data_IF_773982706361
#
_entry.id   IF_773982706361
#
_cell.length_a   1.000
_cell.length_b   1.000
_cell.length_c   1.000
_cell.angle_alpha   90.00
_cell.angle_beta   90.00
_cell.angle_gamma   90.00
#
_symmetry.space_group_name_H-M   'P 1'
#
loop_
_entity.id
_entity.type
_entity.pdbx_description
1 polymer ?
#
# COMPACT_ATOMS: atom_id res chain seq x y z
N UNK A 1 -13.35 28.01 18.17
CA UNK A 1 -12.85 26.15 17.89
C UNK A 1 -13.62 26.13 16.77
N UNK A 2 -13.07 25.90 15.47
CA UNK A 2 -13.96 26.16 13.86
C UNK A 2 -14.40 24.66 13.95
N UNK A 3 -15.72 24.54 14.49
CA UNK A 3 -16.46 23.10 14.35
C UNK A 3 -16.42 22.81 12.82
N UNK A 4 -16.34 21.50 12.23
CA UNK A 4 -16.06 21.68 10.76
C UNK A 4 -17.55 21.49 10.24
N UNK A 5 -18.73 21.33 11.11
CA UNK A 5 -20.15 21.51 10.04
C UNK A 5 -20.11 23.45 10.10
N UNK A 6 -19.15 24.35 10.16
CA UNK A 6 -19.45 25.61 10.27
C UNK A 6 -18.57 25.69 8.76
N UNK A 7 -17.33 24.73 8.73
CA UNK A 7 -16.68 24.97 7.18
C UNK A 7 -17.60 24.68 6.14
N UNK A 8 -18.33 22.94 6.75
CA UNK A 8 -19.32 22.44 5.72
C UNK A 8 -20.43 23.54 5.08
N UNK A 9 -20.79 24.13 6.04
CA UNK A 9 -22.21 25.30 6.07
C UNK A 9 -21.51 26.49 4.45
N UNK A 10 -20.20 26.72 5.51
CA UNK A 10 -19.30 28.00 4.07
C UNK A 10 -19.51 27.27 2.62
N UNK A 11 -18.77 25.89 3.23
CA UNK A 11 -18.62 25.36 1.48
C UNK A 11 -19.80 25.16 0.81
N UNK A 12 -21.02 24.92 1.45
CA UNK A 12 -22.78 24.32 0.63
C UNK A 12 -22.86 25.83 0.52
N UNK A 13 -22.53 27.02 1.17
CA UNK A 13 -22.80 28.46 0.74
C UNK A 13 -22.33 29.03 -0.61
N UNK A 14 -20.91 28.55 -0.46
CA UNK A 14 -19.79 29.10 -1.90
C UNK A 14 -20.45 28.48 -3.38
N UNK A 15 -19.99 27.05 -2.83
CA UNK A 15 -20.05 25.71 -4.13
C UNK A 15 -21.64 24.93 -4.21
N UNK A 16 -22.84 25.43 -3.61
CA UNK A 16 -23.72 24.86 -3.61
C UNK A 16 -23.47 23.06 -3.37
N UNK A 17 -24.79 22.02 -2.39
CA UNK A 17 -24.82 21.04 -2.00
C UNK A 17 -25.07 20.01 -3.14
N UNK A 18 -24.66 20.07 -4.47
CA UNK A 18 -24.41 18.67 -5.50
C UNK A 18 -23.39 19.25 -5.47
N UNK A 19 -22.38 20.31 -5.63
CA UNK A 19 -20.89 20.14 -5.90
C UNK A 19 -20.35 19.66 -4.60
N UNK A 20 -20.57 20.12 -3.56
CA UNK A 20 -20.22 19.00 -2.67
C UNK A 20 -20.03 18.28 -2.21
N UNK A 21 -21.29 17.50 -2.10
CA UNK A 21 -21.98 16.09 -2.60
C UNK A 21 -20.92 15.49 -3.33
N UNK A 22 -20.42 15.93 -4.49
CA UNK A 22 -19.59 15.35 -5.82
C UNK A 22 -17.94 15.33 -5.00
N UNK A 23 -17.51 16.12 -4.38
CA UNK A 23 -16.53 16.10 -4.00
C UNK A 23 -16.23 15.09 -2.53
N UNK A 24 -17.43 15.06 -1.75
CA UNK A 24 -17.04 14.24 -0.27
C UNK A 24 -17.84 12.66 -1.10
N UNK A 25 -18.16 12.64 -1.93
CA UNK A 25 -18.61 10.93 -2.40
C UNK A 25 -19.96 10.77 -1.51
N UNK A 26 -20.51 11.68 -1.13
CA UNK A 26 -22.04 11.41 -0.84
C UNK A 26 -23.45 12.04 -0.81
N UNK A 27 -24.06 11.44 -1.12
CA UNK A 27 -25.68 11.85 -1.61
C UNK A 27 -25.69 13.15 -0.49
N UNK A 28 -26.54 14.29 -2.02
CA UNK A 28 -27.15 15.44 -1.95
C UNK A 28 -28.12 15.74 -0.43
N UNK A 29 -28.76 14.65 -0.52
CA UNK A 29 -29.69 14.67 1.19
C UNK A 29 -29.07 14.63 1.89
N UNK A 30 -27.58 13.79 2.36
CA UNK A 30 -26.62 13.35 3.33
C UNK A 30 -26.43 14.58 3.70
N UNK A 31 -26.19 15.76 2.52
CA UNK A 31 -25.02 16.78 3.28
C UNK A 31 -26.52 17.86 3.97
N UNK A 32 -28.02 18.18 2.91
CA UNK A 32 -28.90 18.65 3.54
C UNK A 32 -29.27 17.82 5.27
N UNK A 33 -29.05 16.72 5.33
CA UNK A 33 -29.87 16.24 6.56
C UNK A 33 -28.29 16.74 7.70
N UNK A 34 -27.37 17.01 7.35
CA UNK A 34 -26.34 16.78 7.97
C UNK A 34 -26.25 18.59 8.39
N UNK A 35 -26.18 19.20 7.69
CA UNK A 35 -26.55 21.05 7.99
C UNK A 35 -27.49 21.47 8.53
N UNK A 36 -28.18 20.76 8.54
CA UNK A 36 -29.56 20.78 9.33
C UNK A 36 -29.83 19.90 10.30
N UNK A 37 -28.60 19.07 10.76
CA UNK A 37 -28.32 18.52 11.85
C UNK A 37 -29.45 17.24 12.77
N UNK A 38 -30.00 16.78 11.33
CA UNK A 38 -31.30 16.00 11.16
C UNK A 38 -30.42 14.28 10.89
N UNK A 39 -29.02 13.86 10.45
CA UNK A 39 -28.74 12.88 10.09
C UNK A 39 -28.53 12.22 11.04
N UNK A 40 -28.83 10.57 10.70
CA UNK A 40 -29.28 9.59 12.12
C UNK A 40 -28.16 8.57 12.01
N UNK A 41 -27.19 8.90 10.91
CA UNK A 41 -26.27 8.03 10.82
C UNK A 41 -24.80 8.71 11.35
N UNK A 42 -23.72 7.47 10.66
CA UNK A 42 -22.05 8.40 11.52
C UNK A 42 -21.76 9.72 10.88
N UNK A 43 -22.22 10.03 11.78
CA UNK A 43 -21.73 11.79 12.04
C UNK A 43 -19.78 12.20 11.86
N UNK A 44 -19.23 10.73 12.81
CA UNK A 44 -17.96 11.22 12.53
C UNK A 44 -17.04 10.45 11.42
N UNK A 45 -17.87 9.96 10.69
CA UNK A 45 -17.58 9.72 9.34
C UNK A 45 -17.72 10.34 8.46
N UNK A 46 -18.62 11.52 8.41
CA UNK A 46 -18.78 12.66 7.66
C UNK A 46 -17.80 14.28 8.11
N UNK A 47 -17.83 14.05 9.60
CA UNK A 47 -16.10 14.96 10.01
C UNK A 47 -15.27 14.18 9.10
N UNK A 48 -14.75 13.60 9.13
CA UNK A 48 -13.58 12.92 8.50
C UNK A 48 -13.39 12.98 7.60
N UNK A 49 -14.38 12.99 6.35
CA UNK A 49 -14.52 13.44 5.04
C UNK A 49 -14.04 15.41 4.89
N UNK A 50 -15.20 16.21 5.54
CA UNK A 50 -15.50 17.46 5.47
C UNK A 50 -13.37 17.88 6.29
N UNK A 51 -13.25 16.93 6.94
CA UNK A 51 -11.82 17.56 7.58
C UNK A 51 -10.76 17.00 6.41
N UNK A 52 -10.89 15.89 5.54
CA UNK A 52 -10.07 15.38 4.51
C UNK A 52 -9.94 16.62 3.47
N UNK A 53 -11.29 16.40 2.65
CA UNK A 53 -11.83 17.99 1.73
C UNK A 53 -11.06 19.17 1.70
N UNK A 54 -11.48 19.65 3.17
CA UNK A 54 -11.86 20.89 2.91
C UNK A 54 -10.81 21.79 4.18
N UNK A 55 -10.27 20.77 5.10
CA UNK A 55 -9.01 20.93 6.48
C UNK A 55 -7.50 20.55 5.99
N UNK A 56 -7.86 19.96 4.85
CA UNK A 56 -6.51 19.24 4.68
C UNK A 56 -5.85 18.72 4.96
N UNK A 57 -6.51 17.89 5.87
CA UNK A 57 -5.73 16.61 6.79
C UNK A 57 -5.41 15.70 5.45
N UNK A 58 -4.20 15.60 5.78
CA UNK A 58 -3.60 14.34 5.09
C UNK A 58 -3.26 12.89 6.16
N UNK A 59 -2.85 12.10 5.40
CA UNK A 59 -2.22 10.76 6.00
C UNK A 59 -1.12 10.17 5.11
N UNK A 60 -0.45 9.31 5.57
CA UNK A 60 0.61 8.82 5.28
C UNK A 60 0.19 7.06 4.47
N UNK A 61 -0.26 7.12 3.26
CA UNK A 61 -0.81 5.56 2.47
C UNK A 61 0.49 4.56 2.39
N UNK A 62 0.74 3.68 2.93
CA UNK A 62 2.06 2.74 2.82
C UNK A 62 2.24 2.69 1.36
N UNK A 63 1.00 2.88 0.33
CA UNK A 63 1.06 2.59 -0.85
C UNK A 63 1.21 3.74 -1.86
N UNK A 64 0.77 4.98 -1.53
CA UNK A 64 0.64 6.10 -2.42
C UNK A 64 1.69 7.23 -1.89
N UNK A 65 1.57 6.84 -0.55
CA UNK A 65 2.60 8.36 0.32
C UNK A 65 1.66 9.02 0.90
N UNK A 66 1.70 10.05 0.50
CA UNK A 66 1.16 11.43 1.73
C UNK A 66 -0.35 11.29 0.64
N UNK A 67 -1.53 11.31 1.15
CA UNK A 67 -2.68 11.48 0.20
C UNK A 67 -3.53 12.30 2.13
N UNK A 68 -4.55 12.71 0.74
CA UNK A 68 -5.76 13.45 1.83
C UNK A 68 -6.84 12.68 2.07
N UNK A 69 -6.83 12.72 3.50
CA UNK A 69 -8.09 11.38 4.13
C UNK A 69 -8.95 10.95 3.81
N UNK A 70 -9.75 12.29 2.55
CA UNK A 70 -11.39 12.14 2.18
C UNK A 70 -10.71 10.70 0.79
N UNK A 71 -9.80 10.90 -0.05
CA UNK A 71 -9.13 10.10 -0.97
C UNK A 71 -9.11 9.08 -0.10
N UNK A 72 -8.33 8.62 0.61
CA UNK A 72 -8.48 6.97 1.20
C UNK A 72 -9.61 6.71 1.49
N UNK A 73 -10.30 7.16 2.18
CA UNK A 73 -11.72 6.95 2.60
C UNK A 73 -12.69 6.41 1.78
N UNK A 74 -12.05 7.12 -0.09
CA UNK A 74 -12.45 6.60 -1.19
C UNK A 74 -11.80 4.90 -1.59
N UNK A 75 -10.76 5.47 -1.41
CA UNK A 75 -9.99 4.02 -2.04
C UNK A 75 -10.08 2.74 -0.36
N UNK A 76 -10.73 3.43 0.54
CA UNK A 76 -11.27 2.09 1.66
C UNK A 76 -12.64 1.54 0.89
N UNK A 77 -13.56 2.74 0.49
CA UNK A 77 -14.66 2.47 0.15
C UNK A 77 -15.04 1.28 -1.07
N UNK A 78 -14.26 1.37 -2.03
CA UNK A 78 -14.25 0.40 -3.11
C UNK A 78 -14.36 -0.86 -3.10
N UNK A 79 -15.52 -1.33 -3.22
CA UNK A 79 -15.52 -2.66 -3.10
C UNK A 79 -15.33 -3.89 -4.20
N UNK A 80 -14.46 -3.52 -5.55
CA UNK A 80 -13.66 -4.67 -6.07
C UNK A 80 -12.51 -4.18 -6.47
N UNK A 81 -11.76 -5.35 -7.03
CA UNK A 81 -10.35 -4.81 -7.95
C UNK A 81 -10.43 -4.42 -8.80
N UNK A 82 -10.00 -3.65 -9.90
CA UNK A 82 -9.96 -3.76 -10.99
C UNK A 82 -8.54 -4.60 -11.79
N UNK A 83 -8.31 -4.60 -12.72
CA UNK A 83 -6.95 -5.47 -13.26
C UNK A 83 -5.57 -4.52 -12.97
N UNK A 84 -5.76 -3.23 -12.72
CA UNK A 84 -4.92 -2.63 -12.41
C UNK A 84 -3.82 -2.93 -10.80
N UNK A 85 -2.35 -2.99 -11.07
CA UNK A 85 -1.70 -3.60 -10.32
C UNK A 85 -1.37 -2.94 -9.05
N UNK A 86 -1.75 -1.30 -9.03
CA UNK A 86 -1.85 -0.41 -8.19
C UNK A 86 -2.76 -0.85 -7.10
N UNK A 87 -3.91 -1.02 -8.06
CA UNK A 87 -5.48 -0.86 -7.08
C UNK A 87 -5.15 -2.27 -6.12
N UNK A 88 -5.09 -3.52 -6.89
CA UNK A 88 -4.72 -4.14 -5.79
C UNK A 88 -3.92 -4.45 -5.00
N UNK A 89 -2.94 -3.53 -5.15
CA UNK A 89 -2.10 -3.45 -4.11
C UNK A 89 -3.09 -2.35 -2.63
N UNK A 90 -3.48 -1.44 -3.08
CA UNK A 90 -3.68 -0.89 -2.49
C UNK A 90 -5.20 -1.52 -1.61
N UNK A 91 -5.90 -2.05 -2.00
CA UNK A 91 -7.39 -2.82 -1.91
C UNK A 91 -6.74 -3.42 -0.76
N UNK A 92 -5.48 -4.43 -1.20
CA UNK A 92 -4.86 -5.40 -0.20
C UNK A 92 -4.42 -4.51 1.18
N UNK A 93 -3.74 -3.88 0.72
CA UNK A 93 -3.19 -2.76 2.16
C UNK A 93 -4.14 -2.68 2.74
N UNK A 94 -5.20 -1.71 2.82
CA UNK A 94 -6.09 -1.87 3.43
C UNK A 94 -7.17 -2.53 4.18
N UNK A 95 -6.82 -4.08 3.70
CA UNK A 95 -7.51 -5.11 4.14
C UNK A 95 -6.79 -6.10 5.29
N UNK A 96 -5.40 -5.81 5.22
CA UNK A 96 -4.23 -6.27 6.01
C UNK A 96 -3.80 -5.93 7.20
N UNK A 97 -5.14 -4.55 7.90
CA UNK A 97 -4.51 -3.98 8.56
C UNK A 97 -3.79 -2.68 9.05
N UNK A 98 -4.26 -1.82 7.76
CA UNK A 98 -4.05 -0.95 7.97
C UNK A 98 -4.12 0.41 9.31
N UNK A 99 -2.96 0.79 9.60
CA UNK A 99 -3.79 1.78 10.90
C UNK A 99 -4.68 3.20 10.54
N UNK A 100 -4.40 3.43 9.36
CA UNK A 100 -5.63 4.42 8.67
C UNK A 100 -6.87 3.80 8.18
N UNK A 101 -6.91 2.47 8.32
CA UNK A 101 -8.45 1.96 7.78
C UNK A 101 -8.82 1.90 8.40
N UNK A 102 -10.39 1.86 8.49
CA UNK A 102 -12.05 1.35 8.98
C UNK A 102 -12.24 0.72 8.99
N UNK A 103 -11.28 -0.74 8.07
CA UNK A 103 -12.09 -1.60 7.62
C UNK A 103 -11.90 -2.78 8.32
N UNK A 104 -12.01 -3.71 8.75
CA UNK A 104 -11.95 -5.01 9.61
C UNK A 104 -11.06 -5.57 8.75
N UNK A 105 -10.07 -6.16 9.09
CA UNK A 105 -8.77 -7.54 8.98
C UNK A 105 -9.37 -8.61 7.94
N UNK A 106 -9.71 -8.73 6.87
CA UNK A 106 -10.57 -9.67 6.00
C UNK A 106 -9.35 -11.04 5.56
N UNK A 107 -8.43 -10.39 5.37
CA UNK A 107 -6.93 -11.30 4.41
C UNK A 107 -6.72 -12.19 5.00
N UNK A 108 -7.39 -13.72 4.77
CA UNK A 108 -6.33 -15.31 5.13
C UNK A 108 -4.76 -14.80 5.13
N UNK A 109 -4.69 -14.48 3.80
CA UNK A 109 -3.20 -14.16 4.42
C UNK A 109 -2.68 -12.83 4.33
N UNK A 110 -2.58 -11.94 5.37
CA UNK A 110 -2.30 -10.57 5.18
C UNK A 110 -1.13 -10.07 4.41
N UNK A 111 -1.29 -8.86 3.49
CA UNK A 111 0.30 -8.56 2.67
C UNK A 111 0.78 -7.85 3.52
N UNK A 112 2.11 -8.29 3.89
CA UNK A 112 3.10 -7.44 4.86
C UNK A 112 3.15 -6.29 4.09
N UNK A 113 2.25 -5.20 4.77
CA UNK A 113 2.23 -3.95 4.61
C UNK A 113 4.27 -3.87 5.25
N UNK A 114 4.66 -2.89 4.38
CA UNK A 114 5.93 -2.91 5.13
C UNK A 114 5.59 -1.14 5.53
N UNK A 115 5.66 -1.46 6.76
CA UNK A 115 5.25 -0.06 7.60
C UNK A 115 6.25 0.70 7.80
N UNK A 116 7.28 0.09 7.58
CA UNK A 116 8.62 0.87 8.00
C UNK A 116 9.64 0.72 6.77
N UNK A 117 10.12 1.47 6.61
CA UNK A 117 10.79 1.97 5.53
C UNK A 117 12.45 1.27 5.12
N UNK A 118 12.72 0.25 6.47
CA UNK A 118 13.50 -0.74 6.11
C UNK A 118 13.36 -1.71 5.71
N UNK A 119 13.66 -1.43 3.88
CA UNK A 119 13.77 -2.90 3.15
C UNK A 119 15.08 -3.68 3.96
N UNK A 120 14.95 -4.28 4.42
CA UNK A 120 16.02 -5.42 5.14
C UNK A 120 16.55 -5.90 4.12
N UNK A 121 17.94 -5.61 3.63
CA UNK A 121 18.82 -6.84 2.07
C UNK A 121 19.01 -7.83 3.49
N UNK A 122 17.60 -8.76 2.36
CA UNK A 122 18.21 -10.07 3.50
C UNK A 122 19.52 -10.36 3.20
N UNK A 123 20.45 -10.84 4.05
CA UNK A 123 21.19 -11.35 3.94
C UNK A 123 21.43 -12.94 3.10
N UNK A 124 22.32 -12.81 2.03
CA UNK A 124 22.76 -14.36 1.02
C UNK A 124 22.87 -15.31 2.02
N UNK A 125 21.63 -16.39 2.07
CA UNK A 125 22.15 -17.37 3.04
C UNK A 125 22.49 -18.56 2.31
N UNK A 126 24.27 -18.41 2.35
CA UNK A 126 24.78 -19.34 1.74
C UNK A 126 24.80 -20.88 2.42
N UNK A 127 24.65 -20.79 3.40
CA UNK A 127 24.26 -22.44 3.85
C UNK A 127 23.21 -23.03 3.53
N UNK A 128 21.86 -22.59 3.51
CA UNK A 128 20.81 -22.78 2.60
C UNK A 128 21.53 -23.81 1.12
N UNK A 129 22.06 -22.36 0.48
CA UNK A 129 22.63 -23.07 -0.78
C UNK A 129 23.65 -23.86 -0.99
N UNK A 130 24.51 -23.93 -0.07
CA UNK A 130 25.54 -25.37 0.20
C UNK A 130 24.56 -26.96 0.45
N UNK A 131 23.55 -26.45 1.19
CA UNK A 131 23.15 -27.82 1.70
C UNK A 131 21.97 -27.91 0.41
N UNK A 132 21.81 -27.11 -0.16
CA UNK A 132 20.88 -27.63 -1.44
C UNK A 132 21.64 -28.31 -2.69
N UNK A 133 23.22 -27.22 -2.58
CA UNK A 133 23.72 -28.29 -4.01
C UNK A 133 24.78 -29.26 -3.44
N UNK A 134 24.87 -29.57 -2.22
CA UNK A 134 25.53 -31.24 -1.85
C UNK A 134 24.63 -31.91 -1.76
N UNK A 135 22.98 -31.38 -1.65
CA UNK A 135 21.99 -32.75 -1.74
C UNK A 135 21.92 -33.13 -3.28
N UNK A 136 22.08 -32.29 -4.09
CA UNK A 136 22.12 -32.24 -5.90
C UNK A 136 23.33 -32.84 -6.54
N UNK A 137 24.33 -32.94 -5.84
CA UNK A 137 25.89 -33.54 -6.13
C UNK A 137 25.70 -35.16 -5.38
N UNK A 138 24.88 -35.06 -4.14
CA UNK A 138 24.81 -36.94 -4.45
C UNK A 138 24.52 -37.72 -5.05
N UNK A 139 23.88 -36.91 -6.38
CA UNK A 139 22.79 -38.21 -7.07
C UNK A 139 23.69 -38.57 -8.40
N UNK A 140 25.15 -37.64 -8.66
CA UNK A 140 25.83 -37.78 -9.84
C UNK A 140 26.81 -39.26 -9.87
N UNK A 141 27.11 -39.71 -11.19
CA UNK A 141 27.47 -40.56 -11.32
C UNK A 141 29.04 -40.13 -11.41
N UNK A 142 30.31 -40.81 -11.14
CA UNK A 142 31.59 -40.29 -11.15
C UNK A 142 32.66 -40.00 -11.90
N UNK A 143 32.22 -40.36 -13.52
CA UNK A 143 32.83 -39.64 -14.65
C UNK A 143 31.62 -38.19 -15.20
N UNK A 144 30.52 -37.58 -14.78
CA UNK A 144 29.39 -36.53 -14.91
C UNK A 144 29.77 -35.87 -13.55
N UNK A 145 30.05 -35.81 -12.31
CA UNK A 145 30.06 -35.54 -11.45
C UNK A 145 31.00 -34.10 -11.68
N UNK A 146 32.13 -34.30 -12.13
CA UNK A 146 32.51 -32.44 -12.19
C UNK A 146 31.65 -31.79 -13.30
N UNK A 147 31.35 -31.99 -14.48
CA UNK A 147 30.34 -31.60 -15.04
C UNK A 147 28.95 -31.03 -14.48
N UNK A 148 28.74 -31.49 -13.55
CA UNK A 148 27.57 -31.80 -12.89
C UNK A 148 27.78 -30.82 -12.02
N UNK A 149 28.56 -30.98 -11.09
CA UNK A 149 29.13 -29.92 -10.10
C UNK A 149 29.75 -28.24 -10.32
N UNK A 150 30.04 -28.11 -11.80
CA UNK A 150 30.31 -27.23 -12.64
C UNK A 150 29.44 -26.57 -12.89
N UNK A 151 28.12 -26.79 -13.71
CA UNK A 151 26.63 -26.58 -13.79
C UNK A 151 25.97 -26.18 -12.64
N UNK A 152 26.22 -26.79 -11.38
CA UNK A 152 25.58 -26.57 -10.11
C UNK A 152 25.97 -25.01 -9.72
N UNK A 153 27.40 -24.90 -9.62
CA UNK A 153 28.24 -23.99 -9.46
C UNK A 153 27.87 -22.27 -10.57
N UNK A 154 27.21 -22.93 -11.62
CA UNK A 154 27.01 -21.59 -12.64
C UNK A 154 25.57 -21.09 -12.34
N UNK A 155 25.04 -22.07 -11.96
CA UNK A 155 23.68 -21.89 -11.70
C UNK A 155 23.37 -20.93 -10.39
N UNK A 156 24.04 -20.72 -9.41
CA UNK A 156 24.12 -19.98 -8.22
C UNK A 156 24.77 -18.82 -8.41
N UNK A 157 26.38 -18.99 -9.40
CA UNK A 157 26.49 -17.12 -9.68
C UNK A 157 25.69 -16.54 -10.53
N UNK A 158 25.12 -16.89 -11.09
CA UNK A 158 23.92 -16.65 -12.15
C UNK A 158 22.83 -15.73 -11.08
N UNK A 159 22.22 -16.47 -10.11
CA UNK A 159 21.23 -16.22 -9.22
C UNK A 159 21.81 -15.37 -8.22
N UNK A 160 23.08 -15.55 -7.79
CA UNK A 160 24.25 -13.96 -7.37
C UNK A 160 24.12 -13.14 -7.88
N UNK A 161 24.93 -13.13 -9.05
CA UNK A 161 24.88 -11.83 -9.91
C UNK A 161 23.04 -11.12 -10.23
N UNK A 162 22.43 -11.88 -10.67
CA UNK A 162 21.07 -11.40 -10.51
C UNK A 162 20.46 -10.97 -9.39
N UNK A 163 20.97 -11.21 -8.21
CA UNK A 163 20.56 -10.77 -6.90
C UNK A 163 21.62 -9.64 -6.64
N UNK A 164 22.85 -9.29 -6.81
CA UNK A 164 24.27 -8.54 -6.79
C UNK A 164 23.03 -6.89 -7.75
N UNK A 165 23.37 -7.23 -8.87
CA UNK A 165 22.60 -6.01 -9.73
C UNK A 165 21.60 -5.63 -9.94
N UNK A 166 20.80 -6.42 -8.75
CA UNK A 166 19.26 -5.90 -8.53
C UNK A 166 19.65 -5.30 -7.35
N UNK A 167 20.23 -4.97 -6.44
CA UNK A 167 21.23 -4.48 -5.70
C UNK A 167 21.98 -2.88 -5.84
N UNK A 168 23.11 -2.65 -6.92
CA UNK A 168 22.93 -1.86 -7.46
C UNK A 168 22.35 -1.10 -8.25
N UNK A 169 21.26 -1.74 -8.70
CA UNK A 169 20.32 -0.89 -9.43
C UNK A 169 19.23 0.20 -8.44
N UNK A 170 19.33 -0.69 -7.25
CA UNK A 170 18.44 0.06 -5.78
C UNK A 170 19.49 1.16 -5.19
N UNK A 171 20.56 0.49 -5.60
CA UNK A 171 21.37 1.97 -5.02
C UNK A 171 21.34 3.38 -5.98
N UNK A 172 21.83 3.26 -7.22
CA UNK A 172 21.43 4.22 -7.69
C UNK A 172 20.38 5.09 -7.88
N UNK A 173 19.28 4.19 -7.75
CA UNK A 173 17.74 4.91 -7.81
C UNK A 173 17.54 6.28 -6.73
N UNK A 174 18.18 5.29 -5.22
CA UNK A 174 18.75 6.42 -4.35
C UNK A 174 19.40 7.29 -4.37
N UNK A 175 20.41 7.56 -4.78
CA UNK A 175 21.23 8.53 -5.04
C UNK A 175 20.67 9.66 -6.26
N UNK A 176 20.08 9.25 -7.38
CA UNK A 176 19.20 9.94 -8.37
C UNK A 176 17.98 10.58 -7.48
N UNK A 177 17.77 10.08 -6.65
CA UNK A 177 16.44 10.50 -5.82
C UNK A 177 16.40 11.71 -4.67
N UNK A 178 17.75 11.42 -4.34
CA UNK A 178 18.70 12.70 -3.44
C UNK A 178 19.09 13.59 -4.07
N UNK A 179 19.59 13.96 -5.24
CA UNK A 179 19.73 15.07 -5.93
C UNK A 179 18.39 15.53 -6.75
#
# INVERSE_FOLDING_TARGET
MIKWLEVLRQQVAEHGQPKVSRMLGVSTACISQVVNEKYPGDMARIEKLVEGAFLQKCVNCPVLGELPLHECMQHQARKGVSSNPLYMQLYKACRSGCPHSSLSERLKRPVTIAFDATRSVKAYDYESAVRRLTRQADGANSFATAQHLNELLISELEVLGIKYNRLIKGIEKKENKND
#
